data_IF_207461518998
#
_entry.id   IF_207461518998
#
_cell.length_a   1.000
_cell.length_b   1.000
_cell.length_c   1.000
_cell.angle_alpha   90.00
_cell.angle_beta   90.00
_cell.angle_gamma   90.00
#
_symmetry.space_group_name_H-M   'P 1'
#
loop_
_entity.id
_entity.type
_entity.pdbx_description
1 polymer ?
#
# COMPACT_ATOMS: atom_id res chain seq x y z
N UNK A 1 3.47 6.32 9.58
CA UNK A 1 2.65 6.49 8.85
C UNK A 1 1.56 5.38 8.26
N UNK A 2 0.70 5.12 9.18
CA UNK A 2 -0.27 4.27 8.87
C UNK A 2 -1.92 4.67 9.14
N UNK A 3 -2.50 3.85 8.33
CA UNK A 3 -4.21 4.27 8.15
C UNK A 3 -4.70 3.07 9.33
N UNK A 4 -5.69 3.70 9.84
CA UNK A 4 -6.49 3.33 11.04
C UNK A 4 -8.04 3.79 10.66
N UNK A 5 -8.14 2.00 10.82
CA UNK A 5 -9.52 1.67 10.75
C UNK A 5 -10.50 1.16 11.60
N UNK A 6 -11.26 1.67 12.39
CA UNK A 6 -12.46 1.38 13.35
C UNK A 6 -13.43 0.67 12.84
N UNK A 7 -14.08 -0.19 13.50
CA UNK A 7 -15.12 -1.79 12.86
C UNK A 7 -15.63 -1.45 14.04
N UNK A 8 -16.91 -1.42 13.89
CA UNK A 8 -18.01 -1.69 15.01
C UNK A 8 -18.38 -3.20 15.24
N UNK A 9 -19.33 -3.16 16.25
CA UNK A 9 -20.19 -4.70 16.42
C UNK A 9 -19.77 -5.63 15.39
N UNK A 10 -19.69 -6.66 15.44
CA UNK A 10 -19.89 -7.88 14.54
C UNK A 10 -21.13 -7.68 13.97
N UNK A 11 -21.46 -8.20 12.38
CA UNK A 11 -22.86 -7.61 11.65
C UNK A 11 -22.76 -8.74 10.58
N UNK A 12 -24.08 -9.36 10.19
CA UNK A 12 -23.88 -10.18 9.02
C UNK A 12 -24.80 -9.45 8.00
N UNK A 13 -24.28 -9.42 6.88
CA UNK A 13 -24.33 -8.38 5.54
C UNK A 13 -24.36 -9.27 4.22
N UNK A 14 -25.09 -9.04 3.18
CA UNK A 14 -26.16 -9.50 1.75
C UNK A 14 -26.04 -8.86 0.45
N UNK A 15 -25.24 -7.94 1.00
CA UNK A 15 -24.92 -6.71 -0.55
C UNK A 15 -23.67 -6.25 0.11
N UNK A 16 -22.04 -6.35 0.73
CA UNK A 16 -21.19 -6.06 0.41
C UNK A 16 -20.28 -5.71 -0.94
N UNK A 17 -19.83 -4.66 -0.97
CA UNK A 17 -18.81 -4.33 -2.14
C UNK A 17 -18.11 -5.01 -2.34
N UNK A 18 -17.54 -6.20 -1.42
CA UNK A 18 -16.41 -6.64 -1.47
C UNK A 18 -17.06 -8.47 -1.79
N UNK A 19 -18.04 -8.48 -0.98
CA UNK A 19 -18.88 -9.73 -1.25
C UNK A 19 -18.60 -10.68 -0.11
N UNK A 20 -18.75 -9.85 1.10
CA UNK A 20 -18.60 -10.46 2.29
C UNK A 20 -19.61 -10.71 3.24
N UNK A 21 -19.52 -11.36 3.71
CA UNK A 21 -20.71 -12.41 4.59
C UNK A 21 -21.05 -11.86 5.88
N UNK A 22 -20.29 -10.61 6.50
CA UNK A 22 -20.23 -10.14 8.19
C UNK A 22 -18.94 -9.26 7.63
N UNK A 23 -19.24 -8.19 8.76
CA UNK A 23 -18.24 -6.89 8.98
C UNK A 23 -18.01 -6.85 10.59
N UNK A 24 -17.50 -5.77 10.89
CA UNK A 24 -17.49 -5.26 12.19
C UNK A 24 -16.36 -6.75 13.07
N UNK A 25 -16.55 -6.56 14.28
CA UNK A 25 -15.57 -7.02 15.21
C UNK A 25 -16.52 -8.05 16.46
N UNK A 26 -16.14 -9.12 16.90
CA UNK A 26 -16.18 -9.85 18.21
C UNK A 26 -14.80 -10.52 18.82
N UNK A 27 -14.67 -10.52 20.15
CA UNK A 27 -13.35 -10.62 20.79
C UNK A 27 -12.44 -12.28 20.55
N UNK A 28 -13.08 -13.01 19.66
CA UNK A 28 -12.90 -14.43 19.03
C UNK A 28 -12.48 -14.44 17.44
N UNK A 29 -12.44 -13.43 17.12
CA UNK A 29 -12.00 -13.42 15.56
C UNK A 29 -10.60 -13.52 15.44
N UNK A 30 -10.02 -14.01 14.89
CA UNK A 30 -8.69 -14.27 14.12
C UNK A 30 -8.00 -12.53 13.61
N UNK A 31 -7.14 -12.96 13.59
CA UNK A 31 -6.23 -11.39 12.69
C UNK A 31 -6.53 -11.14 11.35
N UNK A 32 -6.87 -12.11 10.88
CA UNK A 32 -7.16 -12.60 9.22
C UNK A 32 -8.76 -12.37 9.23
N UNK A 33 -9.20 -12.74 10.00
CA UNK A 33 -11.26 -12.43 10.00
C UNK A 33 -11.48 -10.54 10.22
N UNK A 34 -10.42 -10.15 10.99
CA UNK A 34 -10.52 -9.13 11.71
C UNK A 34 -10.07 -7.97 10.66
N UNK A 35 -9.10 -8.86 10.27
CA UNK A 35 -8.91 -7.64 8.16
C UNK A 35 -9.51 -7.84 6.91
N UNK A 36 -10.18 -9.12 7.35
CA UNK A 36 -11.40 -9.43 6.32
C UNK A 36 -12.69 -8.42 6.32
N UNK A 37 -12.73 -8.25 7.42
CA UNK A 37 -13.97 -7.58 8.08
C UNK A 37 -13.76 -6.11 7.97
N UNK A 38 -12.29 -5.64 8.63
CA UNK A 38 -11.86 -4.12 8.85
C UNK A 38 -11.57 -3.62 6.94
N UNK A 39 -10.89 -4.62 6.18
CA UNK A 39 -10.59 -4.16 4.85
C UNK A 39 -11.19 -2.66 4.24
N UNK A 40 -12.57 -3.62 4.29
CA UNK A 40 -13.75 -3.10 3.88
C UNK A 40 -13.98 -1.95 2.13
N UNK A 41 -14.51 -1.21 2.17
CA UNK A 41 -14.88 -0.05 1.22
C UNK A 41 -15.37 0.94 1.75
N UNK A 42 -13.91 1.67 1.90
CA UNK A 42 -13.64 3.29 2.39
C UNK A 42 -13.85 4.50 1.72
N UNK A 43 -14.03 5.87 2.21
CA UNK A 43 -13.78 6.86 1.61
C UNK A 43 -12.43 7.47 2.23
N UNK A 44 -11.64 6.86 1.15
CA UNK A 44 -10.00 7.03 1.75
C UNK A 44 -9.40 7.72 0.64
N UNK A 45 -8.50 8.66 0.68
CA UNK A 45 -7.58 10.06 0.04
C UNK A 45 -6.18 9.24 -0.31
N UNK A 46 -6.96 9.14 -1.73
CA UNK A 46 -5.43 8.23 -2.59
C UNK A 46 -4.03 8.96 -2.22
N UNK A 47 -4.00 10.32 -2.07
CA UNK A 47 -2.49 10.88 -1.80
C UNK A 47 -1.71 10.60 -0.96
N UNK A 48 -3.16 10.39 0.31
CA UNK A 48 -2.49 9.82 1.51
C UNK A 48 -2.31 8.45 1.33
N UNK A 49 -2.92 7.84 0.88
CA UNK A 49 -2.99 6.50 1.40
C UNK A 49 -1.68 5.83 0.56
N UNK A 50 -1.26 6.72 -0.37
CA UNK A 50 0.18 6.31 -1.35
C UNK A 50 1.41 6.85 -0.24
N UNK A 51 1.32 7.43 0.63
CA UNK A 51 2.06 7.70 1.67
C UNK A 51 2.18 6.95 2.90
N UNK A 52 1.20 6.06 2.74
CA UNK A 52 0.53 5.32 4.35
C UNK A 52 1.04 3.66 3.90
N UNK A 53 1.93 3.16 5.09
CA UNK A 53 3.15 2.11 4.77
C UNK A 53 1.90 0.50 5.56
N UNK A 54 1.38 0.97 6.33
CA UNK A 54 0.66 0.20 7.45
C UNK A 54 -0.95 0.01 7.33
N UNK A 55 -1.99 -0.32 7.56
CA UNK A 55 -3.27 -0.43 7.88
C UNK A 55 -3.72 -0.94 9.09
N UNK A 56 -4.19 -0.56 10.15
CA UNK A 56 -4.38 -0.98 11.46
C UNK A 56 -5.81 -0.85 11.68
N UNK A 57 -6.46 -2.27 11.76
CA UNK A 57 -8.10 -2.82 11.99
C UNK A 57 -7.66 -2.53 13.50
N UNK A 58 -9.11 -1.83 13.65
CA UNK A 58 -9.36 -1.17 15.70
C UNK A 58 -10.82 -1.91 15.75
N UNK A 59 -11.01 -2.76 16.42
CA UNK A 59 -11.90 -3.68 16.97
C UNK A 59 -12.35 -3.16 18.94
N UNK A 60 -13.34 -2.47 19.31
CA UNK A 60 -13.17 -2.89 20.48
C UNK A 60 -12.03 -1.58 21.04
N UNK A 61 -11.94 -0.41 20.64
CA UNK A 61 -10.66 0.34 20.82
C UNK A 61 -9.19 -0.41 21.08
N UNK A 62 -9.21 -1.39 20.51
CA UNK A 62 -7.56 -1.91 19.90
C UNK A 62 -7.46 -2.59 18.86
N UNK A 63 -5.79 -2.79 18.62
CA UNK A 63 -5.60 -3.17 17.79
C UNK A 63 -5.68 -4.52 17.38
N UNK A 64 -6.41 -4.87 16.40
CA UNK A 64 -6.59 -6.57 15.70
C UNK A 64 -6.27 -7.00 14.79
N UNK A 65 -5.82 -6.40 13.60
CA UNK A 65 -5.20 -7.08 12.85
C UNK A 65 -3.85 -5.45 12.43
N UNK A 66 -3.06 -5.75 11.71
CA UNK A 66 -1.64 -4.85 11.09
C UNK A 66 -1.95 -5.77 9.94
N UNK A 67 -1.50 -4.86 8.50
CA UNK A 67 -1.09 -5.61 7.42
C UNK A 67 -0.51 -4.20 6.48
N UNK A 68 0.54 -4.58 5.79
CA UNK A 68 1.46 -3.90 5.30
C UNK A 68 0.58 -3.59 3.84
N UNK A 69 0.53 -2.26 3.31
CA UNK A 69 -0.20 -2.32 2.14
C UNK A 69 0.14 -2.55 0.69
N UNK A 70 -0.15 -3.53 0.60
CA UNK A 70 -0.12 -3.52 -1.16
C UNK A 70 0.09 -2.88 -2.21
N UNK A 71 -1.42 -2.78 -2.16
CA UNK A 71 -2.37 -1.96 -3.28
C UNK A 71 -4.06 -0.99 -2.90
N UNK A 72 -4.53 -0.72 -3.37
CA UNK A 72 -5.57 -0.02 -3.23
C UNK A 72 -6.72 -0.20 -4.37
N UNK A 73 -7.62 -0.91 -4.61
CA UNK A 73 -8.32 -0.97 -5.61
C UNK A 73 -9.44 -0.15 -5.16
N UNK A 74 -10.31 0.67 -6.60
CA UNK A 74 -11.75 1.31 -6.61
C UNK A 74 -13.14 0.95 -6.95
N UNK A 75 -14.06 1.12 -5.85
CA UNK A 75 -15.21 0.01 -5.87
C UNK A 75 -16.28 1.50 -6.66
N UNK A 76 -17.14 1.45 -7.74
CA UNK A 76 -17.93 2.18 -7.64
C UNK A 76 -19.30 1.92 -6.37
N UNK A 77 -20.20 2.70 -5.83
CA UNK A 77 -21.02 2.23 -4.73
C UNK A 77 -22.03 3.04 -4.79
N UNK A 78 -23.05 3.42 -4.64
CA UNK A 78 -24.36 3.75 -4.34
C UNK A 78 -23.90 5.29 -3.84
N UNK A 79 -23.44 5.44 -3.20
CA UNK A 79 -22.77 6.48 -2.34
C UNK A 79 -21.34 6.85 -3.01
N UNK A 80 -21.51 6.67 -3.81
CA UNK A 80 -19.47 7.11 -4.76
C UNK A 80 -19.20 6.29 -5.05
N UNK A 81 -17.66 7.05 -5.03
CA UNK A 81 -16.38 6.03 -5.23
C UNK A 81 -15.66 5.66 -3.80
N UNK A 82 -15.85 4.63 -3.58
CA UNK A 82 -15.28 3.81 -2.54
C UNK A 82 -14.10 3.31 -2.66
N UNK A 83 -13.20 2.77 -1.78
CA UNK A 83 -11.51 2.82 -2.10
C UNK A 83 -11.68 1.27 -0.72
N UNK A 84 -10.94 0.28 -1.50
CA UNK A 84 -10.33 -1.27 -0.56
C UNK A 84 -9.01 -1.19 -0.36
N UNK A 85 -8.55 -1.53 0.53
CA UNK A 85 -7.14 -1.95 0.83
C UNK A 85 -6.82 -3.21 0.76
N UNK A 86 -5.90 -3.62 0.15
CA UNK A 86 -5.28 -4.97 0.03
C UNK A 86 -3.48 -5.36 0.43
N UNK A 87 -3.10 -5.90 1.28
CA UNK A 87 -2.05 -6.11 2.42
C UNK A 87 -1.56 -7.12 2.72
N UNK A 88 -0.54 -7.50 3.05
CA UNK A 88 -0.34 -8.74 3.91
C UNK A 88 -0.25 -8.97 5.07
N UNK A 89 -0.62 -9.18 5.98
CA UNK A 89 -0.62 -9.38 7.72
C UNK A 89 0.95 -9.58 7.84
N UNK A 90 1.00 -8.76 8.87
CA UNK A 90 2.23 -8.84 9.70
C UNK A 90 1.92 -10.16 10.92
N UNK A 91 2.59 -10.92 11.11
CA UNK A 91 2.97 -11.63 12.16
C UNK A 91 4.12 -11.39 12.85
N UNK A 92 4.07 -12.54 13.95
CA UNK A 92 5.17 -12.20 15.32
C UNK A 92 6.51 -11.74 14.44
N UNK A 93 7.08 -11.16 15.58
CA UNK A 93 8.92 -10.63 14.95
C UNK A 93 8.99 -9.92 13.86
N UNK A 94 7.90 -9.32 13.68
CA UNK A 94 7.67 -7.86 12.97
C UNK A 94 7.91 -6.86 13.90
N UNK A 95 8.62 -5.92 14.02
CA UNK A 95 8.74 -5.04 14.70
C UNK A 95 7.02 -4.17 15.28
N UNK A 96 6.67 -3.44 14.53
CA UNK A 96 5.18 -2.89 13.90
C UNK A 96 4.37 -3.96 15.08
N UNK A 97 4.09 -5.24 14.59
CA UNK A 97 3.26 -6.62 14.65
C UNK A 97 3.23 -6.65 16.35
N UNK A 98 4.40 -6.78 16.48
CA UNK A 98 4.71 -7.26 18.42
C UNK A 98 4.46 -6.04 18.93
N UNK A 99 4.74 -4.54 18.67
CA UNK A 99 4.43 -3.14 19.34
C UNK A 99 2.96 -2.97 19.49
N UNK A 100 2.09 -3.39 18.22
CA UNK A 100 0.74 -2.70 18.38
C UNK A 100 -0.14 -4.19 18.41
N UNK A 101 0.08 -4.98 18.36
CA UNK A 101 -1.43 -5.82 18.20
C UNK A 101 -1.60 -5.93 19.29
N UNK A 102 -3.25 -6.80 19.72
CA UNK A 102 -4.01 -6.18 21.13
C UNK A 102 -3.52 -4.69 22.37
N UNK A 103 -2.90 -3.84 21.51
CA UNK A 103 -2.37 -2.53 22.46
C UNK A 103 -4.14 -1.47 21.85
N UNK A 104 -3.93 -0.79 22.68
CA UNK A 104 -4.77 0.45 22.51
C UNK A 104 -5.09 1.40 21.18
N UNK A 105 -6.01 1.80 20.40
CA UNK A 105 -5.85 2.43 19.26
C UNK A 105 -4.97 3.49 19.45
N UNK A 106 -3.57 3.38 18.58
CA UNK A 106 -2.55 4.18 18.46
C UNK A 106 -3.04 5.82 18.10
N UNK A 107 -3.82 5.65 17.00
CA UNK A 107 -4.05 6.92 16.20
C UNK A 107 -5.99 7.31 16.66
N UNK A 108 -6.19 6.57 18.20
CA UNK A 108 -7.65 7.59 18.72
C UNK A 108 -7.71 8.87 18.98
N UNK A 109 -8.91 9.30 18.22
CA UNK A 109 -9.02 10.48 18.43
C UNK A 109 -10.84 10.90 18.53
N UNK A 110 -11.17 11.77 19.34
CA UNK A 110 -12.49 12.04 18.96
C UNK A 110 -13.66 12.51 17.98
N UNK A 111 -12.71 12.00 17.18
CA UNK A 111 -13.64 11.96 15.22
C UNK A 111 -14.23 10.38 15.65
N UNK A 112 -15.40 11.20 14.95
CA UNK A 112 -16.24 9.57 14.65
C UNK A 112 -16.07 8.85 13.30
N UNK A 113 -14.89 9.47 12.55
CA UNK A 113 -14.82 8.76 11.71
C UNK A 113 -14.20 7.56 11.82
N UNK A 114 -14.49 6.34 11.42
CA UNK A 114 -13.78 5.22 10.98
C UNK A 114 -12.31 5.00 10.23
N UNK A 115 -12.14 6.31 9.76
CA UNK A 115 -10.74 6.04 9.01
C UNK A 115 -10.11 7.66 9.37
N UNK A 116 -8.50 7.26 9.86
CA UNK A 116 -7.83 7.93 10.08
C UNK A 116 -6.57 7.93 9.62
N UNK A 117 -5.61 8.86 9.98
CA UNK A 117 -4.20 8.95 9.11
C UNK A 117 -3.08 9.24 10.15
N UNK A 118 -1.95 8.51 10.44
CA UNK A 118 -1.21 9.35 11.46
C UNK A 118 0.14 8.47 11.75
N UNK A 119 1.27 9.13 12.41
CA UNK A 119 2.24 8.04 12.15
C UNK A 119 2.37 7.28 13.66
N UNK A 120 3.08 6.21 13.10
CA UNK A 120 2.90 5.42 14.36
C UNK A 120 5.24 5.28 14.43
N UNK A 121 5.62 6.05 16.00
CA UNK A 121 6.49 6.30 16.30
C UNK A 121 7.70 4.99 15.92
N UNK A 122 7.23 4.07 16.42
CA UNK A 122 7.93 2.49 15.84
C UNK A 122 7.95 2.55 14.40
N UNK A 123 7.44 3.19 13.70
CA UNK A 123 8.13 2.94 12.51
C UNK A 123 8.99 3.61 11.61
N UNK A 124 9.08 4.65 12.40
CA UNK A 124 10.26 5.61 12.37
C UNK A 124 11.73 5.20 12.54
N UNK A 125 11.47 4.31 13.13
CA UNK A 125 13.49 3.12 12.97
C UNK A 125 13.36 2.20 11.95
N UNK A 126 12.16 2.00 11.46
CA UNK A 126 12.03 0.66 10.28
C UNK A 126 11.68 1.91 9.32
N UNK A 127 11.74 3.01 9.25
CA UNK A 127 11.91 4.12 8.19
C UNK A 127 13.14 4.68 8.02
N UNK A 128 14.55 4.32 8.38
CA UNK A 128 16.06 4.17 8.30
C UNK A 128 16.47 3.42 7.24
N UNK A 129 16.38 3.91 6.07
CA UNK A 129 16.93 3.06 5.19
C UNK A 129 18.44 3.69 4.65
N UNK A 130 19.22 3.19 4.13
CA UNK A 130 20.48 3.83 3.68
C UNK A 130 19.89 4.28 2.13
N UNK A 131 20.60 5.22 1.76
CA UNK A 131 20.64 6.16 0.68
C UNK A 131 20.78 5.03 -0.53
N UNK A 132 19.84 4.65 -1.57
CA UNK A 132 20.27 3.39 -2.20
C UNK A 132 21.37 4.33 -3.25
N UNK A 133 21.93 5.15 -3.55
CA UNK A 133 23.39 5.59 -4.08
C UNK A 133 24.63 4.84 -3.54
N UNK A 134 24.32 4.08 -2.60
CA UNK A 134 25.16 3.97 -1.87
C UNK A 134 26.35 3.83 -0.76
N UNK A 135 25.86 5.62 -0.24
CA UNK A 135 26.55 6.16 0.69
C UNK A 135 26.63 5.80 2.26
N UNK A 136 25.38 5.47 2.16
CA UNK A 136 25.49 5.10 3.40
C UNK A 136 24.56 5.38 5.03
N UNK A 137 23.98 7.11 4.26
CA UNK A 137 23.12 8.00 4.70
C UNK A 137 22.00 7.39 4.94
N UNK A 138 21.23 7.58 6.40
CA UNK A 138 19.64 7.04 6.63
C UNK A 138 18.93 8.14 5.85
N UNK A 139 17.75 7.62 5.49
CA UNK A 139 16.64 8.44 4.97
C UNK A 139 15.53 7.67 5.06
N UNK A 140 14.65 8.41 4.78
CA UNK A 140 12.75 7.80 4.72
C UNK A 140 12.52 7.82 3.41
N UNK A 141 13.30 8.31 2.27
CA UNK A 141 13.24 8.39 0.83
C UNK A 141 14.13 7.08 0.30
N UNK A 142 13.91 6.64 -0.85
CA UNK A 142 14.82 5.85 -1.47
C UNK A 142 16.15 6.11 -1.98
N UNK A 143 16.17 7.38 -2.25
CA UNK A 143 17.20 8.42 -2.07
C UNK A 143 17.46 9.86 -0.96
N UNK A 144 18.62 9.76 -0.83
CA UNK A 144 18.49 11.73 -0.06
C UNK A 144 18.23 12.51 -1.18
N UNK A 145 17.51 13.71 -0.89
CA UNK A 145 17.64 14.84 -2.16
C UNK A 145 18.42 15.13 -2.82
N UNK A 146 18.78 15.09 -4.28
CA UNK A 146 20.11 15.03 -5.39
C UNK A 146 20.54 13.80 -5.77
N UNK A 147 20.34 12.46 -4.66
CA UNK A 147 21.06 11.92 -4.92
C UNK A 147 20.93 10.69 -5.70
N UNK A 148 19.79 10.40 -6.17
CA UNK A 148 19.47 9.51 -7.48
C UNK A 148 20.22 10.05 -8.94
N UNK A 149 20.08 11.35 -9.40
CA UNK A 149 20.87 11.50 -10.51
C UNK A 149 22.17 10.82 -10.37
N UNK A 150 22.88 11.63 -8.91
CA UNK A 150 23.82 11.24 -8.92
C UNK A 150 24.35 9.80 -9.09
N UNK A 151 23.59 8.98 -8.33
CA UNK A 151 23.56 7.58 -8.38
C UNK A 151 23.83 7.28 -9.87
N UNK A 152 22.60 7.43 -10.58
CA UNK A 152 22.76 6.96 -12.10
C UNK A 152 23.77 6.99 -12.95
N UNK A 153 24.63 8.77 -12.90
CA UNK A 153 25.73 9.37 -13.24
C UNK A 153 27.18 8.62 -12.76
N UNK A 154 27.15 8.04 -11.35
CA UNK A 154 28.12 7.34 -11.02
C UNK A 154 27.71 5.88 -11.91
N UNK A 155 26.89 5.19 -12.02
CA UNK A 155 27.06 4.22 -12.52
C UNK A 155 26.86 4.20 -14.22
N UNK A 156 26.97 4.92 -14.79
CA UNK A 156 27.25 5.26 -16.61
C UNK A 156 28.57 5.49 -16.02
N UNK A 157 29.58 6.57 -15.52
CA UNK A 157 30.69 6.13 -15.38
C UNK A 157 31.62 5.43 -15.23
N UNK A 158 31.07 4.31 -14.07
CA UNK A 158 31.49 2.76 -13.93
C UNK A 158 31.19 1.93 -14.84
N UNK A 159 30.27 1.47 -15.37
CA UNK A 159 29.96 0.45 -16.55
C UNK A 159 29.73 1.14 -17.85
N UNK A 160 30.41 2.31 -18.18
CA UNK A 160 29.81 2.55 -19.76
C UNK A 160 30.31 3.83 -20.16
N UNK A 161 31.82 3.86 -18.95
CA UNK A 161 32.95 4.62 -19.19
C UNK A 161 32.37 6.29 -19.67
N UNK A 162 31.10 6.64 -18.44
CA UNK A 162 30.67 7.87 -18.75
C UNK A 162 29.86 8.12 -19.72
N UNK A 163 30.01 6.58 -21.22
CA UNK A 163 28.78 7.58 -22.25
C UNK A 163 27.06 7.19 -21.77
N UNK A 164 26.20 8.69 -22.11
CA UNK A 164 24.95 8.21 -21.63
C UNK A 164 24.20 7.42 -23.36
N UNK A 165 24.87 7.75 -24.26
CA UNK A 165 24.59 7.12 -25.43
C UNK A 165 24.99 5.43 -25.11
N UNK A 166 25.64 4.84 -25.07
CA UNK A 166 26.25 3.65 -24.43
C UNK A 166 25.50 2.99 -23.68
N UNK A 167 25.28 3.91 -22.17
CA UNK A 167 24.06 3.34 -21.59
C UNK A 167 22.62 3.07 -22.29
N UNK A 168 22.23 3.65 -23.11
CA UNK A 168 20.74 3.91 -23.63
C UNK A 168 20.64 2.88 -24.63
N UNK A 169 21.68 2.93 -25.63
CA UNK A 169 22.06 1.70 -26.35
C UNK A 169 21.26 0.45 -25.32
N UNK A 170 21.94 0.08 -24.50
CA UNK A 170 22.11 -1.37 -24.05
C UNK A 170 21.31 -1.65 -22.94
N UNK A 171 20.57 -0.61 -22.81
CA UNK A 171 19.03 -0.51 -22.38
C UNK A 171 17.99 -0.66 -22.87
N UNK A 172 18.35 -0.21 -23.99
CA UNK A 172 17.11 -0.09 -25.69
C UNK A 172 17.08 -1.75 -25.91
N UNK A 173 18.80 -2.22 -25.78
CA UNK A 173 18.57 -3.61 -26.00
C UNK A 173 18.34 -5.10 -24.83
N UNK A 174 17.94 -4.61 -23.70
CA UNK A 174 17.68 -5.40 -22.47
C UNK A 174 16.42 -5.14 -22.81
N UNK A 175 16.04 -4.13 -22.56
CA UNK A 175 14.49 -3.73 -22.19
C UNK A 175 13.93 -3.34 -23.60
N UNK A 176 13.62 -4.23 -24.73
CA UNK A 176 13.12 -3.73 -25.81
C UNK A 176 11.67 -2.86 -25.90
N UNK A 177 11.32 -2.11 -26.33
CA UNK A 177 10.23 -1.37 -26.30
C UNK A 177 8.61 -2.55 -26.58
N UNK A 178 7.64 -2.96 -25.89
CA UNK A 178 6.57 -3.86 -26.47
C UNK A 178 6.23 -2.99 -27.87
N UNK A 179 6.21 -4.03 -28.64
CA UNK A 179 5.59 -3.36 -29.49
C UNK A 179 3.87 -3.03 -29.61
N UNK A 180 3.65 -1.42 -29.88
CA UNK A 180 2.41 -1.47 -29.67
C UNK A 180 1.27 -2.33 -30.76
N UNK A 181 0.00 -3.47 -30.05
CA UNK A 181 -0.01 -3.82 -30.60
C UNK A 181 -1.08 -3.42 -31.64
N UNK A 182 -0.82 -4.15 -32.42
CA UNK A 182 -1.76 -3.75 -33.78
C UNK A 182 -2.64 -3.96 -33.43
N UNK A 183 -4.00 -3.50 -33.94
CA UNK A 183 -5.63 -3.55 -33.58
C UNK A 183 -5.96 -4.27 -34.69
N UNK A 184 -5.87 -5.34 -34.61
CA UNK A 184 -6.77 -6.20 -35.88
C UNK A 184 -7.95 -5.71 -36.14
N UNK A 185 -7.85 -4.70 -36.89
CA UNK A 185 -8.96 -4.46 -38.06
C UNK A 185 -9.42 -6.09 -38.68
N UNK A 186 -10.10 -6.81 -37.94
CA UNK A 186 -11.04 -7.68 -38.81
C UNK A 186 -12.17 -6.93 -38.92
N UNK A 187 -11.58 -7.50 -40.64
CA UNK A 187 -13.03 -6.42 -41.77
C UNK A 187 -13.43 -7.60 -42.11
N UNK A 188 -14.96 -7.90 -41.03
CA UNK A 188 -16.05 -8.85 -41.43
C UNK A 188 -16.55 -8.41 -43.01
N UNK A 189 -16.26 -8.70 -44.43
CA UNK A 189 -17.10 -8.75 -45.74
C UNK A 189 -17.93 -9.91 -44.75
N UNK A 190 -19.37 -9.55 -45.00
CA UNK A 190 -20.13 -10.34 -45.77
C UNK A 190 -21.57 -10.67 -44.82
N UNK A 191 -22.33 -10.69 -44.88
CA UNK A 191 -23.48 -11.30 -44.61
C UNK A 191 -24.78 -10.50 -45.23
N UNK A 192 -25.24 -10.60 -46.34
CA UNK A 192 -26.53 -10.42 -47.07
C UNK A 192 -26.96 -9.08 -47.24
#
# INVERSE_FOLDING_TARGET
>A
MAIRIRIGDYERVTDDALDRHSVGYFPRMTESEAWEAGRGVWRLDLRMVRRERYALIVGEGRVRAIAEITDVTVHGTDRGRKKALWGTLLTAGHPIYDHYVNQIDPLRNDSRNSVAYGDLPEEVRLRARHCACGCGQPTEQNFVPGHALRAIQARIREHFGGSALSFLAWLDNELPAEEPQAEVLTADRART
#
